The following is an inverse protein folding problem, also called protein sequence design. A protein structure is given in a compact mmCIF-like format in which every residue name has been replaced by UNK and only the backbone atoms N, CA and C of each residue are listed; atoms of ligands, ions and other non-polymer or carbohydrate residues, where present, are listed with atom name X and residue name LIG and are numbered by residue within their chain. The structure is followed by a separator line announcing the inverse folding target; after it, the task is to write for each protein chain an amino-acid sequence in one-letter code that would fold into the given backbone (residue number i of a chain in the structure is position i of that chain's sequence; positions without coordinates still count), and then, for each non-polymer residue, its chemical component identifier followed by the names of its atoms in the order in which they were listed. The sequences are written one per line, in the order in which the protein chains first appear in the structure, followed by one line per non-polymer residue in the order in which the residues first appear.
data_IF_274199237421
#
_entry.id   IF_274199237421
#
_cell.length_a   1.000
_cell.length_b   1.000
_cell.length_c   1.000
_cell.angle_alpha   90.00
_cell.angle_beta   90.00
_cell.angle_gamma   90.00
#
_symmetry.space_group_name_H-M   'P 1'
#
loop_
_entity.id
_entity.type
_entity.pdbx_description
1 polymer ?
#
# COMPACT_ATOMS: atom_id res chain seq x y z
N UNK A 1 -15.38 -12.75 -18.09
CA UNK A 1 -14.78 -12.11 -17.23
C UNK A 1 -15.56 -12.32 -15.90
N UNK A 2 -14.59 -12.71 -14.98
CA UNK A 2 -14.80 -12.59 -13.78
C UNK A 2 -14.37 -10.89 -12.89
N UNK A 3 -15.77 -10.86 -12.44
CA UNK A 3 -15.21 -9.70 -11.57
C UNK A 3 -14.79 -10.33 -10.17
N UNK A 4 -14.46 -11.80 -9.93
CA UNK A 4 -14.14 -12.16 -8.53
C UNK A 4 -12.71 -11.28 -7.96
N UNK A 5 -12.55 -11.16 -6.54
CA UNK A 5 -11.45 -10.84 -6.13
C UNK A 5 -10.97 -11.95 -5.11
N UNK A 6 -10.10 -12.90 -5.83
CA UNK A 6 -9.22 -14.13 -4.94
C UNK A 6 -7.88 -13.70 -4.58
N UNK A 7 -8.24 -14.10 -3.60
CA UNK A 7 -6.73 -13.59 -2.36
C UNK A 7 -6.25 -14.90 -1.94
N UNK A 8 -5.40 -15.41 -2.62
CA UNK A 8 -4.21 -16.91 -1.92
C UNK A 8 -5.38 -17.83 -2.13
N UNK A 9 -6.07 -17.88 -3.59
CA UNK A 9 -6.90 -19.71 -4.20
C UNK A 9 -8.18 -19.53 -3.50
N UNK A 10 -8.26 -18.11 -2.55
CA UNK A 10 -9.64 -18.06 -1.63
C UNK A 10 -10.74 -17.36 -2.35
N UNK A 11 -12.17 -17.27 -2.93
CA UNK A 11 -12.77 -16.48 -3.39
C UNK A 11 -13.66 -15.59 -2.90
N UNK A 12 -13.48 -14.14 -2.67
CA UNK A 12 -14.43 -13.54 -1.94
C UNK A 12 -15.56 -13.23 -2.07
N UNK A 13 -17.31 -13.74 -1.57
CA UNK A 13 -18.45 -13.57 -1.85
C UNK A 13 -18.45 -12.43 -2.21
N UNK A 14 -19.09 -12.47 -3.35
CA UNK A 14 -19.76 -10.92 -3.88
C UNK A 14 -20.74 -10.01 -2.71
N UNK A 15 -21.53 -11.35 -1.99
CA UNK A 15 -22.16 -10.68 -1.05
C UNK A 15 -21.35 -9.43 0.21
N UNK A 16 -19.88 -9.68 0.27
CA UNK A 16 -19.24 -9.08 0.94
C UNK A 16 -18.57 -8.02 0.36
N UNK A 17 -19.04 -8.00 -0.63
CA UNK A 17 -18.27 -6.62 -2.05
C UNK A 17 -19.25 -5.77 -1.75
N UNK A 18 -18.82 -4.46 -1.76
CA UNK A 18 -20.00 -3.11 -2.13
C UNK A 18 -19.30 -2.85 -3.46
N UNK A 19 -20.50 -2.40 -4.20
CA UNK A 19 -20.12 -1.43 -5.73
C UNK A 19 -20.82 -0.22 -5.83
N UNK A 20 -19.70 0.66 -5.71
CA UNK A 20 -20.53 2.26 -5.68
C UNK A 20 -20.18 3.18 -6.95
N UNK A 21 -20.66 3.72 -8.28
CA UNK A 21 -20.69 3.99 -9.51
C UNK A 21 -21.11 5.54 -8.96
N UNK A 22 -20.20 6.66 -9.67
CA UNK A 22 -20.07 7.98 -9.23
C UNK A 22 -19.41 8.32 -11.03
N UNK A 23 -19.61 9.73 -10.95
CA UNK A 23 -19.15 10.44 -12.18
C UNK A 23 -17.49 10.45 -12.05
N UNK A 24 -16.96 10.55 -12.88
CA UNK A 24 -15.83 10.75 -13.10
C UNK A 24 -15.34 12.17 -12.87
N UNK A 25 -14.24 12.75 -12.19
CA UNK A 25 -13.70 14.00 -11.52
C UNK A 25 -12.94 14.53 -12.57
N UNK A 26 -13.36 15.08 -13.22
CA UNK A 26 -11.86 15.75 -14.29
C UNK A 26 -11.98 16.83 -14.95
N UNK A 27 -10.85 17.61 -15.38
CA UNK A 27 -11.30 18.52 -15.97
C UNK A 27 -10.91 18.49 -17.18
N UNK A 28 -12.76 18.79 -18.22
CA UNK A 28 -12.82 18.43 -19.59
C UNK A 28 -13.19 17.34 -20.25
N UNK A 29 -13.98 17.43 -21.40
CA UNK A 29 -14.73 16.65 -22.06
C UNK A 29 -16.20 16.52 -22.00
N UNK A 30 -16.51 16.19 -22.72
CA UNK A 30 -18.06 16.22 -23.00
C UNK A 30 -18.49 14.63 -22.27
N UNK A 31 -17.82 13.53 -22.59
CA UNK A 31 -17.46 12.35 -21.87
C UNK A 31 -17.97 12.16 -19.63
N UNK A 32 -16.77 13.38 -19.20
CA UNK A 32 -17.08 13.51 -17.96
C UNK A 32 -18.41 13.80 -17.14
N UNK A 33 -19.40 14.05 -17.68
CA UNK A 33 -20.33 14.58 -16.97
C UNK A 33 -21.64 13.36 -17.31
N UNK A 34 -21.51 12.72 -18.53
CA UNK A 34 -22.74 11.70 -18.81
C UNK A 34 -22.72 10.12 -18.64
N UNK A 35 -21.57 9.90 -17.66
CA UNK A 35 -21.54 8.24 -17.81
C UNK A 35 -20.97 7.99 -16.47
N UNK A 36 -21.32 7.58 -15.68
CA UNK A 36 -21.24 7.13 -14.28
C UNK A 36 -19.70 5.72 -14.44
N UNK A 37 -18.49 6.33 -14.68
CA UNK A 37 -17.26 5.27 -15.09
C UNK A 37 -16.62 5.21 -14.20
N UNK A 38 -16.42 5.85 -12.97
CA UNK A 38 -15.94 6.14 -11.43
C UNK A 38 -16.39 4.76 -10.79
N UNK A 39 -15.42 3.97 -10.29
CA UNK A 39 -16.14 2.79 -9.89
C UNK A 39 -15.13 2.78 -8.33
N UNK A 40 -16.25 2.38 -7.01
CA UNK A 40 -15.18 2.61 -5.59
C UNK A 40 -16.08 0.76 -5.87
N UNK A 41 -14.67 -0.36 -5.16
CA UNK A 41 -15.43 -1.13 -4.19
C UNK A 41 -14.89 -1.39 -3.18
N UNK A 42 -15.69 -1.71 -1.79
CA UNK A 42 -15.35 -1.85 -0.75
C UNK A 42 -15.84 -3.02 -0.41
N UNK A 43 -14.99 -3.66 0.69
CA UNK A 43 -14.67 -5.13 1.42
C UNK A 43 -14.75 -4.49 2.94
N UNK A 44 -15.63 -5.24 3.64
CA UNK A 44 -15.43 -5.46 4.71
C UNK A 44 -14.48 -6.33 5.73
N UNK A 45 -13.25 -5.96 5.64
CA UNK A 45 -12.30 -7.00 5.81
C UNK A 45 -12.52 -7.22 7.57
N UNK A 46 -12.82 -6.42 8.49
CA UNK A 46 -13.30 -6.71 9.88
C UNK A 46 -14.51 -7.64 10.12
N UNK A 47 -15.31 -7.39 9.23
CA UNK A 47 -16.31 -8.42 9.31
C UNK A 47 -16.48 -9.82 8.53
N UNK A 48 -15.37 -9.58 7.41
CA UNK A 48 -15.63 -10.74 6.62
C UNK A 48 -15.36 -12.42 6.82
N UNK A 49 -16.12 -13.33 6.70
CA UNK A 49 -16.03 -14.68 6.70
C UNK A 49 -15.00 -15.70 6.09
N UNK A 50 -14.53 -14.68 5.21
CA UNK A 50 -14.29 -15.61 3.98
C UNK A 50 -12.47 -16.28 3.73
N UNK A 51 -11.64 -14.93 4.40
CA UNK A 51 -10.21 -15.50 4.84
C UNK A 51 -9.96 -15.99 6.01
N UNK A 52 -9.43 -17.05 6.27
CA UNK A 52 -8.81 -17.78 7.94
C UNK A 52 -8.42 -16.73 8.54
N UNK A 53 -8.29 -17.28 9.77
CA UNK A 53 -8.16 -16.13 10.53
C UNK A 53 -6.98 -15.54 10.32
N UNK A 54 -5.76 -16.30 10.29
CA UNK A 54 -4.49 -15.88 10.30
C UNK A 54 -4.20 -14.34 9.84
N UNK A 55 -4.97 -14.98 7.63
CA UNK A 55 -4.76 -14.33 7.01
C UNK A 55 -5.26 -12.98 7.49
N UNK A 56 -6.37 -13.26 8.01
CA UNK A 56 -7.66 -11.77 8.55
C UNK A 56 -6.83 -11.04 8.92
N UNK A 57 -6.35 -11.77 10.29
CA UNK A 57 -5.21 -10.83 11.16
C UNK A 57 -4.28 -9.46 10.55
N UNK A 58 -3.23 -10.86 9.53
CA UNK A 58 -2.26 -9.81 8.74
C UNK A 58 -2.74 -8.91 7.97
N UNK A 59 -3.82 -9.19 7.50
CA UNK A 59 -4.60 -8.14 6.78
C UNK A 59 -4.78 -7.31 7.39
N UNK A 60 -5.76 -7.27 8.62
CA UNK A 60 -5.96 -6.01 9.64
C UNK A 60 -4.87 -5.09 9.88
N UNK A 61 -3.91 -6.19 10.17
CA UNK A 61 -2.25 -5.02 10.70
C UNK A 61 -1.76 -4.87 9.53
N UNK A 62 -1.83 -4.93 8.44
CA UNK A 62 -1.12 -4.63 7.19
C UNK A 62 -1.75 -3.53 6.64
N UNK A 63 -3.18 -3.34 6.19
CA UNK A 63 -3.54 -2.34 5.68
C UNK A 63 -4.48 -1.43 6.93
N UNK A 64 -4.06 -1.27 8.26
CA UNK A 64 -4.80 -0.66 9.40
C UNK A 64 -4.34 1.12 8.85
N UNK A 65 -4.06 1.29 8.42
CA UNK A 65 -3.83 3.21 7.45
C UNK A 65 -4.58 3.23 6.59
N UNK A 66 -5.26 1.86 5.75
CA UNK A 66 -5.97 2.22 4.37
C UNK A 66 -7.56 1.80 5.10
N UNK A 67 -7.80 1.02 5.99
CA UNK A 67 -9.16 0.95 6.92
C UNK A 67 -9.90 1.89 7.19
N UNK A 68 -10.93 1.93 6.92
CA UNK A 68 -12.02 3.10 7.85
C UNK A 68 -13.07 2.01 8.19
N UNK A 69 -12.85 2.06 9.32
CA UNK A 69 -13.94 1.17 10.24
C UNK A 69 -14.04 -0.62 9.96
N UNK A 70 -12.51 -1.13 9.71
CA UNK A 70 -12.47 -2.04 8.79
C UNK A 70 -12.66 -2.79 7.38
N UNK A 71 -12.95 -1.38 7.13
CA UNK A 71 -13.64 -1.94 5.64
C UNK A 71 -12.04 -1.41 4.29
N UNK A 72 -11.87 -1.81 3.67
CA UNK A 72 -10.92 -1.47 2.64
C UNK A 72 -11.82 -0.90 1.86
N UNK A 73 -11.47 0.21 0.95
CA UNK A 73 -12.07 1.03 -0.42
C UNK A 73 -10.85 0.95 -1.28
N UNK A 74 -11.42 0.34 -2.30
CA UNK A 74 -10.16 0.63 -3.84
C UNK A 74 -11.57 1.71 -4.93
N UNK A 75 -10.29 2.58 -5.85
CA UNK A 75 -11.36 3.30 -6.95
C UNK A 75 -10.20 3.10 -7.83
N UNK A 76 -11.10 3.08 -8.83
CA UNK A 76 -10.64 2.81 -10.11
C UNK A 76 -11.90 3.42 -11.30
N UNK A 77 -11.15 4.64 -11.70
CA UNK A 77 -11.63 5.92 -12.78
C UNK A 77 -10.74 5.86 -14.29
N UNK A 78 -9.94 5.61 -14.32
CA UNK A 78 -8.81 5.77 -15.23
C UNK A 78 -9.38 5.50 -16.74
N UNK A 79 -10.11 4.70 -16.88
CA UNK A 79 -11.09 4.59 -18.06
C UNK A 79 -12.45 4.83 -18.40
N UNK A 80 -12.55 5.29 -19.86
CA UNK A 80 -14.29 5.47 -19.96
C UNK A 80 -15.17 4.63 -19.78
N UNK A 81 -14.76 2.52 -19.39
CA UNK A 81 -15.59 2.51 -19.30
C UNK A 81 -16.11 2.07 -18.23
N UNK A 82 -17.06 1.65 -17.76
CA UNK A 82 -17.39 0.87 -15.81
C UNK A 82 -16.95 -0.37 -15.74
N UNK A 83 -17.38 -0.84 -17.37
CA UNK A 83 -16.59 -2.33 -16.70
C UNK A 83 -15.11 -2.73 -16.75
N UNK A 84 -14.50 -1.92 -17.04
CA UNK A 84 -12.61 -1.73 -17.25
C UNK A 84 -12.58 -1.73 -15.98
N UNK A 85 -13.21 -0.56 -15.54
CA UNK A 85 -13.08 -0.26 -14.11
C UNK A 85 -13.54 -0.70 -12.94
N UNK A 86 -14.30 -1.78 -12.74
CA UNK A 86 -14.85 -2.37 -12.33
C UNK A 86 -13.56 -3.71 -12.35
N UNK A 87 -13.29 -4.20 -13.69
CA UNK A 87 -11.85 -5.43 -13.45
C UNK A 87 -11.09 -4.57 -12.72
N UNK A 88 -10.52 -3.46 -12.68
CA UNK A 88 -9.27 -3.11 -12.52
C UNK A 88 -9.43 -2.19 -10.82
N UNK A 89 -10.73 -2.25 -10.27
CA UNK A 89 -11.01 -2.33 -8.70
C UNK A 89 -10.77 -3.96 -8.55
N UNK A 90 -11.34 -4.28 -9.16
CA UNK A 90 -11.37 -6.51 -8.51
C UNK A 90 -9.51 -6.28 -8.30
N UNK A 91 -9.03 -6.35 -9.57
CA UNK A 91 -7.95 -6.62 -9.32
C UNK A 91 -6.90 -6.03 -8.50
N UNK A 92 -6.67 -4.60 -8.32
CA UNK A 92 -6.64 -3.94 -6.81
C UNK A 92 -6.81 -4.67 -5.49
N UNK A 93 -7.75 -5.12 -5.65
CA UNK A 93 -8.29 -5.23 -4.28
C UNK A 93 -7.72 -6.36 -4.02
N UNK A 94 -7.81 -7.60 -4.93
CA UNK A 94 -6.88 -8.93 -4.90
C UNK A 94 -5.32 -8.80 -4.55
N UNK A 95 -4.97 -7.90 -5.26
CA UNK A 95 -3.80 -7.36 -5.25
C UNK A 95 -2.93 -7.00 -3.88
N UNK A 96 -3.51 -5.94 -2.95
CA UNK A 96 -3.83 -5.39 -1.63
C UNK A 96 -4.08 -6.49 -0.69
N UNK A 97 -5.49 -7.48 -1.26
CA UNK A 97 -5.40 -8.34 -0.18
C UNK A 97 -4.12 -9.30 -0.12
N UNK A 98 -4.08 -9.86 -1.11
CA UNK A 98 -2.69 -10.85 -1.58
C UNK A 98 -1.56 -10.82 -0.50
N UNK A 99 -1.26 -9.44 -1.09
CA UNK A 99 -0.02 -8.80 -0.19
C UNK A 99 0.00 -8.67 1.30
N UNK A 100 -0.94 -8.09 1.86
CA UNK A 100 -1.29 -8.29 2.97
C UNK A 100 -1.42 -9.53 3.76
N UNK A 101 -2.16 -10.47 3.36
CA UNK A 101 -2.44 -11.87 4.08
C UNK A 101 -1.19 -12.57 3.85
N UNK A 102 0.23 -11.92 3.34
CA UNK A 102 1.34 -12.47 3.27
C UNK A 102 1.79 -13.13 4.35
N UNK A 103 2.53 -13.96 4.76
CA UNK A 103 3.74 -14.09 5.83
C UNK A 103 4.37 -12.97 5.76
N UNK A 104 4.66 -12.51 7.39
CA UNK A 104 5.46 -11.67 7.70
C UNK A 104 6.67 -11.73 7.23
N UNK A 105 7.78 -10.46 6.23
CA UNK A 105 9.23 -10.80 5.66
C UNK A 105 10.20 -11.58 6.92
N UNK A 106 11.13 -12.42 6.81
CA UNK A 106 11.80 -12.84 8.11
C UNK A 106 12.77 -11.65 8.30
N UNK A 107 12.97 -11.57 9.48
CA UNK A 107 13.72 -10.40 10.71
C UNK A 107 14.73 -10.14 9.94
N UNK A 108 15.46 -9.30 9.71
CA UNK A 108 16.73 -8.66 8.75
C UNK A 108 17.67 -8.65 9.75
N UNK A 109 18.54 -10.11 9.69
CA UNK A 109 19.93 -9.78 10.64
C UNK A 109 20.41 -8.75 10.59
N UNK A 110 20.73 -8.21 11.92
CA UNK A 110 21.47 -6.47 11.64
C UNK A 110 22.52 -6.42 11.22
N UNK A 111 22.71 -5.99 10.11
CA UNK A 111 24.22 -6.12 9.56
C UNK A 111 25.19 -5.05 10.02
N UNK A 112 26.12 -5.69 10.61
CA UNK A 112 27.73 -5.16 11.47
C UNK A 112 28.29 -4.08 10.48
N UNK A 113 28.51 -2.92 10.28
CA UNK A 113 29.19 -2.59 9.91
C UNK A 113 30.59 -3.40 8.99
N UNK A 114 30.95 -2.70 8.07
CA UNK A 114 32.34 -3.49 7.30
C UNK A 114 33.46 -2.87 8.61
N UNK A 115 34.41 -3.26 8.16
CA UNK A 115 35.98 -2.57 8.70
C UNK A 115 35.91 -1.61 8.13
N UNK A 116 36.34 -1.60 6.84
CA UNK A 116 36.45 -0.56 5.82
C UNK A 116 35.58 0.86 6.19
N UNK A 117 34.22 0.44 6.33
CA UNK A 117 33.24 1.16 6.70
C UNK A 117 33.59 1.76 8.13
N UNK A 118 33.79 1.28 9.17
CA UNK A 118 34.06 1.79 10.73
C UNK A 118 35.59 2.45 10.24
N UNK A 119 36.65 2.11 9.47
CA UNK A 119 37.68 3.18 9.42
C UNK A 119 37.76 4.42 8.38
N UNK A 120 36.44 4.27 7.54
CA UNK A 120 35.65 5.33 7.31
C UNK A 120 35.51 6.65 7.81
N UNK A 121 34.35 5.71 8.71
CA UNK A 121 33.69 6.94 9.29
C UNK A 121 34.60 7.27 10.60
N UNK A 122 35.71 6.65 11.18
CA UNK A 122 36.88 7.20 12.31
C UNK A 122 37.11 8.29 11.68
N UNK A 123 38.17 7.77 10.15
CA UNK A 123 38.73 9.01 9.48
C UNK A 123 38.37 10.37 9.21
N UNK A 124 37.16 10.02 8.65
CA UNK A 124 35.67 11.45 8.62
C UNK A 124 35.59 12.09 9.79
N UNK A 125 35.10 11.29 11.26
CA UNK A 125 35.51 12.08 12.70
C UNK A 125 36.93 12.47 12.78
N UNK A 126 37.70 12.40 12.74
CA UNK A 126 38.85 12.61 12.77
C UNK A 126 39.61 14.47 12.34
N UNK A 127 38.92 13.78 10.52
CA UNK A 127 38.82 15.12 9.67
C UNK A 127 37.81 15.99 10.40
N UNK A 128 37.06 15.58 10.20
CA UNK A 128 35.70 16.98 10.97
C UNK A 128 36.61 17.93 12.76
N UNK A 129 37.23 17.00 13.17
CA UNK A 129 37.44 17.08 14.52
C UNK A 129 39.17 18.20 14.43
N UNK A 130 39.74 17.93 13.43
CA UNK A 130 41.25 18.52 12.74
C UNK A 130 40.45 20.60 12.53
N UNK A 131 39.73 19.95 11.51
CA UNK A 131 38.97 21.49 10.95
C UNK A 131 38.05 22.11 11.78
N UNK A 132 37.45 21.45 12.97
CA UNK A 132 36.77 22.42 14.44
C UNK A 132 37.90 22.95 14.87
N UNK A 133 39.46 22.08 15.11
CA UNK A 133 40.08 22.41 16.20
C UNK A 133 40.75 23.96 15.32
N UNK A 134 41.19 23.64 14.22
CA UNK A 134 42.01 25.05 13.48
C UNK A 134 41.07 25.78 12.76
N UNK A 135 39.50 26.23 13.06
CA UNK A 135 38.61 27.10 13.67
C UNK A 135 38.65 27.70 14.90
N UNK A 136 38.88 27.20 16.14
CA UNK A 136 38.80 27.75 16.77
C UNK A 136 40.35 29.02 17.05
N UNK A 137 40.08 30.66 17.11
CA UNK A 137 41.03 31.37 17.30
C UNK A 137 41.78 30.98 18.58
N UNK A 138 43.55 31.14 18.52
CA UNK A 138 44.51 30.33 19.60
C UNK A 138 43.23 31.80 20.69
N UNK A 139 43.13 31.03 21.66
CA UNK A 139 42.99 31.89 23.04
C UNK A 139 44.09 32.45 23.43
N UNK A 140 44.59 33.45 23.12
CA UNK A 140 45.72 33.99 24.49
C UNK A 140 45.05 34.11 25.59
#
# INVERSE_FOLDING_TARGET
MSLDVIVRGTTIPPEELSWRFSRSTGPGGQSVNTTDSRVELSYDLARSTALPPPQKQRALRALAGRLADGVLTVTASETRSQLRNREAAAERMAALLTGATGPPPPPRRPTRPSRAARERRLADKRRTSEIKRLRRPDAD
#
